data_IF_127182498634
#
_entry.id   IF_127182498634
#
_cell.length_a   1.000
_cell.length_b   1.000
_cell.length_c   1.000
_cell.angle_alpha   90.00
_cell.angle_beta   90.00
_cell.angle_gamma   90.00
#
_symmetry.space_group_name_H-M   'P 1'
#
loop_
_entity.id
_entity.type
_entity.pdbx_description
1 polymer ?
#
# COMPACT_ATOMS: atom_id res chain seq x y z
N UNK A 1 40.84 -23.69 -2.13
CA UNK A 1 41.04 -23.55 -1.16
C UNK A 1 41.03 -21.64 -0.20
N UNK A 2 39.47 -21.25 -0.62
CA UNK A 2 39.69 -19.61 -0.05
C UNK A 2 38.71 -19.20 1.08
N UNK A 3 40.04 -19.02 2.19
CA UNK A 3 39.56 -18.45 3.30
C UNK A 3 38.92 -17.20 3.72
N UNK A 4 37.47 -17.19 3.38
CA UNK A 4 36.18 -15.82 3.67
C UNK A 4 37.06 -15.33 5.22
N UNK A 5 37.20 -13.67 5.48
CA UNK A 5 37.53 -13.04 6.70
C UNK A 5 36.39 -13.14 7.47
N UNK A 6 36.48 -13.25 8.69
CA UNK A 6 34.88 -13.62 9.36
C UNK A 6 34.43 -11.81 9.93
N UNK A 7 33.04 -12.01 9.29
CA UNK A 7 32.26 -10.37 9.58
C UNK A 7 31.72 -10.57 11.10
N UNK A 8 31.84 -11.85 11.93
CA UNK A 8 31.26 -11.65 13.10
C UNK A 8 31.78 -10.40 14.12
N UNK A 9 33.12 -10.36 14.39
CA UNK A 9 34.09 -9.29 15.30
C UNK A 9 33.27 -7.44 14.88
N UNK A 10 33.09 -7.48 13.33
CA UNK A 10 32.85 -6.50 12.93
C UNK A 10 31.44 -5.68 12.86
N UNK A 11 30.11 -6.67 13.15
CA UNK A 11 29.22 -6.80 13.37
C UNK A 11 29.10 -6.40 14.74
N UNK A 12 29.58 -6.97 15.81
CA UNK A 12 29.60 -6.90 16.97
C UNK A 12 29.94 -5.64 17.73
N UNK A 13 30.88 -4.94 17.19
CA UNK A 13 31.73 -3.80 17.51
C UNK A 13 30.44 -2.66 16.90
N UNK A 14 29.63 -2.67 15.82
CA UNK A 14 28.89 -1.95 14.89
C UNK A 14 27.49 -1.87 15.82
N UNK A 15 26.99 -3.07 16.93
CA UNK A 15 26.35 -2.81 17.52
C UNK A 15 26.77 -2.49 18.84
N UNK A 16 27.34 -3.02 19.36
CA UNK A 16 28.21 -2.33 20.69
C UNK A 16 28.40 -0.93 20.47
N UNK A 17 28.69 -0.27 19.65
CA UNK A 17 29.01 1.24 19.31
C UNK A 17 27.43 2.02 19.29
N UNK A 18 26.60 1.00 19.19
CA UNK A 18 25.46 2.31 18.73
C UNK A 18 24.86 2.03 20.29
N UNK A 19 24.84 0.90 20.81
CA UNK A 19 24.43 1.14 22.42
C UNK A 19 25.29 2.41 23.36
N UNK A 20 26.10 2.22 23.18
CA UNK A 20 27.44 2.98 23.71
C UNK A 20 27.21 4.97 23.52
N UNK A 21 26.86 5.29 21.98
CA UNK A 21 26.21 6.54 21.80
C UNK A 21 24.79 6.60 22.41
N UNK A 22 23.76 6.22 22.25
CA UNK A 22 22.60 6.31 22.74
C UNK A 22 22.74 6.15 24.25
N UNK A 23 23.38 6.19 25.15
CA UNK A 23 23.88 6.26 26.19
C UNK A 23 24.21 7.65 26.65
N UNK A 24 25.19 8.21 26.06
CA UNK A 24 26.10 9.53 26.56
C UNK A 24 24.72 10.91 25.78
N UNK A 25 23.25 10.54 25.09
CA UNK A 25 22.19 11.33 25.63
C UNK A 25 21.21 11.98 26.45
N UNK A 26 21.48 10.11 27.69
CA UNK A 26 20.75 10.22 28.33
C UNK A 26 21.05 11.23 29.62
N UNK A 27 20.58 12.28 30.29
CA UNK A 27 21.34 13.29 31.39
C UNK A 27 20.84 12.49 32.71
N UNK A 28 21.97 12.77 33.84
CA UNK A 28 21.99 11.87 35.09
C UNK A 28 20.32 11.65 35.56
N UNK A 29 19.54 11.97 35.04
CA UNK A 29 18.32 12.03 36.33
C UNK A 29 17.69 10.18 36.03
N UNK A 30 18.03 9.95 34.89
CA UNK A 30 17.20 8.52 34.47
C UNK A 30 17.91 7.26 35.56
N UNK A 31 18.84 7.28 36.02
CA UNK A 31 19.36 5.95 37.00
C UNK A 31 19.03 6.49 38.45
N UNK A 32 18.27 7.66 38.40
CA UNK A 32 17.69 7.64 39.73
C UNK A 32 16.50 7.21 40.47
N UNK A 33 16.11 7.16 39.45
CA UNK A 33 14.42 6.67 39.38
C UNK A 33 14.65 4.84 39.62
N UNK A 34 15.76 4.27 38.53
CA UNK A 34 16.54 2.98 39.08
C UNK A 34 16.55 2.77 40.15
N UNK A 35 17.17 3.42 41.04
CA UNK A 35 17.51 3.11 42.55
C UNK A 35 16.63 3.20 43.25
N UNK A 36 15.94 4.01 43.09
CA UNK A 36 14.41 4.51 43.93
C UNK A 36 13.66 2.85 43.95
N UNK A 37 13.44 1.81 42.55
CA UNK A 37 12.93 0.87 42.57
C UNK A 37 13.55 -0.36 43.20
N UNK A 38 15.23 -0.23 43.10
CA UNK A 38 16.12 -0.92 44.24
C UNK A 38 16.02 -0.83 45.28
N UNK A 39 16.13 0.05 45.89
CA UNK A 39 16.10 0.32 47.49
C UNK A 39 14.22 0.08 47.78
N UNK A 40 13.26 0.36 46.96
CA UNK A 40 12.09 0.11 47.51
C UNK A 40 11.68 -1.41 47.16
N UNK A 41 12.67 -2.45 46.29
CA UNK A 41 12.24 -3.95 46.84
C UNK A 41 13.46 -4.73 47.64
N UNK A 42 14.14 -3.73 48.21
CA UNK A 42 14.70 -4.57 48.91
C UNK A 42 14.55 -4.00 50.72
N UNK A 43 13.86 -2.95 51.10
CA UNK A 43 12.96 -2.48 52.28
C UNK A 43 11.53 -3.76 51.96
N UNK A 44 10.90 -3.72 51.16
CA UNK A 44 9.65 -4.85 51.02
C UNK A 44 10.47 -6.36 51.62
N UNK A 45 11.19 -6.82 51.57
CA UNK A 45 11.75 -8.31 51.62
C UNK A 45 12.27 -8.09 53.18
N UNK A 46 12.55 -7.26 53.51
CA UNK A 46 13.04 -6.87 55.18
C UNK A 46 11.89 -6.43 56.28
N UNK A 47 10.83 -6.24 55.66
CA UNK A 47 9.87 -5.91 56.51
C UNK A 47 8.40 -6.89 56.20
N UNK A 48 8.94 -8.07 55.49
CA UNK A 48 7.84 -9.38 55.52
C UNK A 48 8.04 -10.63 56.47
N UNK A 49 9.15 -10.53 57.54
CA UNK A 49 9.45 -11.24 58.63
C UNK A 49 9.02 -11.10 59.84
N UNK A 50 7.58 -10.14 60.00
CA UNK A 50 6.78 -9.69 61.24
C UNK A 50 5.43 -9.80 60.96
N UNK A 51 4.77 -10.91 60.51
CA UNK A 51 3.32 -10.65 60.44
C UNK A 51 2.75 -11.88 61.69
N UNK A 52 2.02 -11.28 62.76
CA UNK A 52 1.52 -11.40 63.56
C UNK A 52 0.34 -12.77 63.94
N UNK A 53 0.21 -13.85 64.20
CA UNK A 53 -0.77 -14.92 64.01
C UNK A 53 -2.41 -13.83 63.57
N UNK A 54 -2.56 -14.18 62.90
CA UNK A 54 -3.82 -14.22 62.21
C UNK A 54 -5.02 -14.86 63.29
N UNK A 55 -5.52 -13.83 64.09
CA UNK A 55 -6.89 -15.01 64.90
C UNK A 55 -8.04 -15.47 64.16
N UNK A 56 -8.35 -16.35 64.68
CA UNK A 56 -9.69 -17.02 64.10
C UNK A 56 -10.79 -16.21 63.86
N UNK A 57 -11.74 -15.69 62.81
CA UNK A 57 -12.65 -15.27 62.46
C UNK A 57 -13.74 -15.58 63.64
N UNK A 58 -14.21 -14.84 64.27
CA UNK A 58 -15.32 -15.46 65.41
C UNK A 58 -16.57 -15.79 64.73
N UNK A 59 -17.10 -16.64 65.17
CA UNK A 59 -19.04 -16.73 64.23
C UNK A 59 -19.40 -15.33 64.57
N UNK A 60 -19.85 -15.03 63.04
CA UNK A 60 -20.52 -13.86 62.88
C UNK A 60 -21.97 -14.24 63.78
N UNK A 61 -22.54 -14.07 65.15
CA UNK A 61 -23.56 -14.53 65.90
C UNK A 61 -24.90 -13.62 65.89
N UNK A 62 -24.64 -12.49 64.88
CA UNK A 62 -25.71 -11.95 64.91
C UNK A 62 -25.91 -10.78 63.93
N UNK A 63 -25.95 -12.13 62.37
CA UNK A 63 -26.64 -11.65 61.29
C UNK A 63 -27.82 -12.41 61.00
N UNK A 64 -29.15 -11.84 60.98
CA UNK A 64 -30.33 -13.16 60.75
C UNK A 64 -29.94 -13.55 59.36
N UNK A 65 -30.44 -14.37 59.21
CA UNK A 65 -30.68 -15.51 58.16
C UNK A 65 -31.35 -14.76 57.13
N UNK A 66 -31.07 -15.12 55.62
CA UNK A 66 -31.82 -14.29 54.88
C UNK A 66 -33.49 -14.08 54.89
N UNK A 67 -33.88 -15.74 55.34
CA UNK A 67 -34.99 -16.04 55.64
C UNK A 67 -35.62 -15.17 56.47
N UNK A 68 -35.26 -14.99 58.02
CA UNK A 68 -35.68 -14.24 59.14
C UNK A 68 -36.08 -12.94 58.71
N UNK A 69 -34.36 -12.36 58.09
CA UNK A 69 -34.92 -11.12 57.08
C UNK A 69 -35.97 -10.45 56.12
N UNK A 70 -36.23 -12.10 55.51
CA UNK A 70 -37.35 -11.74 54.63
C UNK A 70 -38.89 -11.52 55.38
N UNK A 71 -38.85 -12.43 56.03
CA UNK A 71 -40.16 -12.58 57.29
C UNK A 71 -40.65 -11.14 57.95
N UNK A 72 -39.28 -10.67 58.53
CA UNK A 72 -39.58 -9.23 59.15
C UNK A 72 -39.84 -8.02 58.23
N UNK A 73 -39.60 -8.28 57.20
CA UNK A 73 -39.71 -7.29 55.77
C UNK A 73 -41.04 -7.49 55.49
N UNK A 74 -41.94 -8.49 55.57
CA UNK A 74 -43.05 -8.72 55.38
C UNK A 74 -42.73 -9.02 53.43
N UNK A 75 -41.63 -9.68 53.07
CA UNK A 75 -41.00 -9.65 51.41
C UNK A 75 -40.96 -11.81 51.37
N UNK A 76 -41.08 -12.14 50.33
CA UNK A 76 -41.29 -13.48 49.98
C UNK A 76 -39.70 -13.92 50.08
N UNK A 77 -38.85 -15.49 50.31
CA UNK A 77 -37.70 -15.09 50.36
C UNK A 77 -37.21 -15.62 48.78
N UNK A 78 -37.98 -15.66 48.25
CA UNK A 78 -37.76 -15.74 46.14
C UNK A 78 -37.74 -14.32 45.85
N UNK A 79 -38.16 -13.16 46.32
CA UNK A 79 -38.03 -11.85 46.20
C UNK A 79 -37.17 -11.31 45.98
N UNK A 80 -36.07 -11.84 47.81
CA UNK A 80 -35.51 -11.18 48.41
C UNK A 80 -33.82 -11.71 47.84
N UNK A 81 -34.11 -12.78 47.12
CA UNK A 81 -32.77 -13.39 46.29
C UNK A 81 -32.80 -12.99 44.85
N UNK A 82 -33.74 -12.63 44.20
CA UNK A 82 -34.00 -11.86 43.57
C UNK A 82 -33.24 -10.01 43.47
N UNK A 83 -33.86 -9.27 44.28
CA UNK A 83 -33.35 -8.30 45.18
C UNK A 83 -31.29 -8.33 44.99
N UNK A 84 -31.06 -9.44 45.79
CA UNK A 84 -29.63 -9.61 45.86
C UNK A 84 -28.95 -9.64 44.78
N UNK A 85 -29.37 -10.73 44.05
CA UNK A 85 -28.84 -10.84 42.53
C UNK A 85 -28.54 -9.69 41.45
N UNK A 86 -30.16 -9.04 41.90
CA UNK A 86 -29.91 -7.65 40.89
C UNK A 86 -29.09 -6.69 41.76
N UNK A 87 -28.78 -6.47 42.67
CA UNK A 87 -27.88 -5.77 43.72
C UNK A 87 -26.40 -6.35 43.11
N UNK A 88 -26.05 -7.66 43.26
CA UNK A 88 -24.87 -8.16 43.29
C UNK A 88 -24.72 -7.93 41.16
N UNK A 89 -25.10 -8.06 40.20
CA UNK A 89 -25.65 -7.73 39.09
C UNK A 89 -25.23 -6.51 38.74
N UNK A 90 -25.38 -4.54 39.54
CA UNK A 90 -25.13 -3.70 39.64
C UNK A 90 -23.91 -3.04 39.66
N UNK A 91 -23.48 -4.09 41.06
CA UNK A 91 -21.79 -4.10 41.55
C UNK A 91 -21.13 -4.24 40.37
N UNK A 92 -21.31 -5.31 39.95
CA UNK A 92 -20.59 -5.92 38.74
C UNK A 92 -20.35 -4.77 38.05
N UNK A 93 -21.52 -4.26 37.07
CA UNK A 93 -21.43 -3.28 36.25
C UNK A 93 -20.86 -2.00 36.45
N UNK A 94 -21.34 -1.71 37.67
CA UNK A 94 -20.86 -0.28 37.72
C UNK A 94 -18.75 -0.61 38.08
N UNK A 95 -18.11 -2.10 38.28
CA UNK A 95 -16.79 -2.24 38.56
C UNK A 95 -16.36 -2.21 37.35
N UNK A 96 -17.26 -2.64 35.75
CA UNK A 96 -17.00 -2.80 34.58
C UNK A 96 -16.90 -1.51 33.99
N UNK A 97 -17.88 -0.52 34.50
CA UNK A 97 -17.64 0.95 33.89
C UNK A 97 -16.65 1.33 34.26
N UNK A 98 -16.26 1.32 36.00
CA UNK A 98 -15.13 2.30 36.45
C UNK A 98 -13.57 1.47 35.11
N UNK A 99 -14.22 0.05 35.31
CA UNK A 99 -12.90 -0.32 33.97
C UNK A 99 -12.58 0.30 32.91
N UNK A 100 -13.80 0.57 32.11
CA UNK A 100 -13.97 1.50 30.67
C UNK A 100 -13.94 3.29 31.38
N UNK A 101 -14.35 3.37 32.15
CA UNK A 101 -13.70 5.13 32.29
C UNK A 101 -12.68 5.08 32.37
N UNK A 102 -11.77 4.35 32.98
CA UNK A 102 -9.97 4.06 32.73
C UNK A 102 -9.40 3.79 31.11
N UNK A 103 -10.33 3.25 30.78
CA UNK A 103 -9.33 2.19 29.28
C UNK A 103 -9.45 3.14 28.46
N UNK A 104 -10.72 3.59 28.38
CA UNK A 104 -11.15 4.19 27.19
C UNK A 104 -10.58 5.43 26.90
N UNK A 105 -10.21 6.18 27.72
CA UNK A 105 -9.07 7.35 27.54
C UNK A 105 -8.33 6.78 27.14
N UNK A 106 -7.15 6.13 27.32
CA UNK A 106 -6.24 5.90 27.47
C UNK A 106 -5.68 5.16 25.47
N UNK A 107 -7.07 4.58 25.19
CA UNK A 107 -7.22 3.90 23.90
C UNK A 107 -7.00 5.19 23.07
N UNK A 108 -7.96 6.02 23.14
CA UNK A 108 -8.18 7.52 22.46
C UNK A 108 -6.85 8.25 22.38
N UNK A 109 -6.37 8.32 23.72
CA UNK A 109 -5.41 8.97 23.40
C UNK A 109 -3.96 8.51 22.64
N UNK A 110 -4.13 6.89 22.76
CA UNK A 110 -3.24 5.97 21.68
C UNK A 110 -3.66 6.21 20.32
N UNK A 111 -4.69 6.44 20.32
CA UNK A 111 -5.84 6.89 18.69
C UNK A 111 -5.05 7.77 18.17
N UNK A 112 -5.32 8.85 18.43
CA UNK A 112 -4.76 10.39 18.59
C UNK A 112 -3.16 10.24 18.26
N UNK A 113 -2.25 9.39 19.20
CA UNK A 113 -1.26 9.71 18.72
C UNK A 113 -0.56 8.61 17.99
N UNK A 114 -1.41 7.75 17.02
CA UNK A 114 -0.98 6.88 15.83
C UNK A 114 -1.38 7.74 14.77
N UNK A 115 -2.45 8.84 14.85
CA UNK A 115 -3.19 9.41 13.73
C UNK A 115 -1.72 10.55 13.73
N UNK A 116 -1.72 11.10 14.08
CA UNK A 116 -0.36 12.16 14.07
C UNK A 116 0.88 11.54 13.79
N UNK A 117 1.18 10.37 14.41
CA UNK A 117 2.19 9.57 13.40
C UNK A 117 2.21 9.18 12.20
N UNK A 118 0.74 9.01 11.61
CA UNK A 118 0.50 8.56 10.44
C UNK A 118 0.76 9.73 9.36
N UNK A 119 0.24 11.10 10.10
CA UNK A 119 -0.17 12.27 9.11
C UNK A 119 1.36 12.80 9.06
N UNK A 120 2.36 12.57 9.91
CA UNK A 120 3.70 13.01 10.27
C UNK A 120 4.55 11.75 8.86
N UNK A 121 4.14 10.51 8.74
CA UNK A 121 4.90 9.56 7.63
C UNK A 121 4.19 10.03 6.08
N UNK A 122 2.99 10.83 6.36
CA UNK A 122 2.70 10.85 5.24
C UNK A 122 2.98 12.25 4.62
N UNK A 123 3.63 13.05 5.36
CA UNK A 123 4.50 14.27 5.14
C UNK A 123 5.55 14.38 4.81
N UNK A 124 6.07 13.11 5.13
CA UNK A 124 7.52 12.75 4.83
C UNK A 124 7.87 12.05 3.66
N UNK A 125 6.48 11.44 3.47
CA UNK A 125 6.21 10.70 2.19
C UNK A 125 6.29 12.00 0.92
N UNK A 126 5.20 12.62 1.34
CA UNK A 126 5.29 14.32 0.29
C UNK A 126 6.61 14.71 -0.15
N UNK A 127 7.16 15.25 0.93
CA UNK A 127 8.57 15.59 0.82
C UNK A 127 9.41 15.09 0.19
N UNK A 128 9.60 13.53 0.17
CA UNK A 128 10.89 12.77 -0.60
C UNK A 128 10.21 12.84 -1.61
N UNK A 129 9.10 12.04 -1.95
CA UNK A 129 8.52 12.72 -3.09
C UNK A 129 8.78 13.53 -3.90
N UNK A 130 8.42 15.03 -3.50
CA UNK A 130 8.48 16.51 -3.91
C UNK A 130 10.56 16.04 -4.10
N UNK A 131 11.12 15.69 -3.21
CA UNK A 131 12.45 15.86 -3.38
C UNK A 131 13.09 14.83 -4.79
N UNK A 132 12.34 14.05 -4.97
CA UNK A 132 12.77 12.92 -5.83
C UNK A 132 11.83 14.10 -7.14
N UNK A 133 10.53 14.57 -7.19
CA UNK A 133 10.57 14.98 -8.09
C UNK A 133 11.26 16.07 -8.68
N UNK A 134 12.00 16.95 -7.70
CA UNK A 134 13.26 18.21 -7.97
C UNK A 134 14.66 18.07 -8.77
N UNK A 135 14.92 16.19 -8.63
CA UNK A 135 15.89 15.60 -9.08
C UNK A 135 15.97 15.40 -9.89
N UNK A 136 14.87 14.42 -9.96
CA UNK A 136 14.24 14.06 -11.50
C UNK A 136 14.13 14.89 -12.91
N UNK A 137 13.66 16.76 -12.26
CA UNK A 137 13.50 17.67 -13.04
C UNK A 137 14.54 18.14 -13.83
N UNK A 138 15.96 18.27 -12.65
CA UNK A 138 16.94 18.85 -12.65
C UNK A 138 17.63 17.69 -13.83
N UNK A 139 17.80 16.66 -13.19
CA UNK A 139 18.51 15.35 -13.84
C UNK A 139 18.05 15.55 -15.58
N UNK A 140 16.63 15.44 -15.96
CA UNK A 140 16.54 15.75 -17.10
C UNK A 140 16.85 17.37 -18.16
N UNK A 141 16.53 18.44 -16.94
CA UNK A 141 17.05 19.71 -17.66
C UNK A 141 18.17 19.79 -17.56
N UNK A 142 19.31 19.13 -17.45
CA UNK A 142 20.65 18.50 -17.62
C UNK A 142 20.92 17.96 -18.60
N UNK A 143 20.64 16.96 -18.86
CA UNK A 143 19.90 15.69 -20.07
C UNK A 143 19.78 16.86 -21.68
N UNK A 144 18.63 17.54 -21.02
CA UNK A 144 17.99 18.03 -22.10
C UNK A 144 19.16 19.52 -22.83
N UNK A 145 19.77 20.13 -21.94
CA UNK A 145 20.86 21.00 -22.55
C UNK A 145 22.06 20.21 -23.13
N UNK A 146 22.35 19.39 -22.61
CA UNK A 146 23.36 18.33 -23.23
C UNK A 146 22.43 17.76 -25.05
N UNK A 147 21.64 17.55 -25.09
CA UNK A 147 20.64 17.10 -26.19
C UNK A 147 21.14 18.39 -26.90
N UNK A 148 20.75 19.75 -26.33
CA UNK A 148 20.24 21.02 -27.10
C UNK A 148 22.19 21.18 -27.78
N UNK A 149 23.06 20.45 -27.00
CA UNK A 149 24.16 21.16 -27.55
C UNK A 149 24.49 20.26 -28.64
N UNK A 150 24.70 18.84 -28.77
CA UNK A 150 25.17 17.97 -29.53
C UNK A 150 24.12 17.92 -30.84
N UNK A 151 22.51 18.67 -30.07
CA UNK A 151 21.82 18.96 -31.86
C UNK A 151 22.16 19.64 -32.48
N UNK A 152 22.58 21.21 -32.02
CA UNK A 152 23.02 22.13 -32.46
C UNK A 152 24.68 22.02 -33.54
N UNK A 153 25.16 21.12 -33.09
CA UNK A 153 27.07 20.84 -33.51
C UNK A 153 26.54 19.74 -34.98
N UNK A 154 27.29 19.67 -36.21
CA UNK A 154 27.11 18.95 -36.84
C UNK A 154 27.40 17.62 -36.65
N UNK A 155 26.65 16.70 -37.58
CA UNK A 155 26.57 15.45 -37.04
C UNK A 155 27.60 14.46 -36.96
N UNK A 156 28.16 14.49 -38.02
CA UNK A 156 29.94 14.35 -38.15
C UNK A 156 30.49 14.18 -37.20
N UNK A 157 31.09 15.63 -36.04
CA UNK A 157 31.75 15.62 -35.40
C UNK A 157 30.29 15.02 -33.91
N UNK A 158 29.64 15.23 -33.73
CA UNK A 158 29.12 15.00 -32.89
C UNK A 158 28.58 13.14 -32.65
N UNK A 159 28.87 12.39 -33.59
CA UNK A 159 29.25 11.24 -34.11
C UNK A 159 30.67 10.51 -33.42
N UNK A 160 31.57 11.73 -33.38
CA UNK A 160 33.33 10.79 -33.77
C UNK A 160 33.14 11.26 -31.72
N UNK A 161 32.65 12.54 -31.03
CA UNK A 161 32.46 12.79 -29.27
C UNK A 161 31.49 11.84 -28.89
N UNK A 162 30.29 11.36 -29.74
CA UNK A 162 29.25 10.48 -29.02
C UNK A 162 30.09 8.62 -28.85
N UNK A 163 30.70 8.65 -29.51
CA UNK A 163 31.54 7.04 -29.85
C UNK A 163 32.62 6.73 -28.71
N UNK A 164 33.51 8.23 -28.31
CA UNK A 164 34.19 8.03 -27.05
C UNK A 164 33.49 7.98 -25.61
N UNK A 165 31.97 8.52 -26.08
CA UNK A 165 31.44 8.88 -24.31
C UNK A 165 31.02 7.69 -24.04
N UNK A 166 31.45 7.32 -21.97
CA UNK A 166 30.58 6.72 -21.64
C UNK A 166 28.95 6.11 -21.68
N UNK A 167 28.76 4.97 -21.12
CA UNK A 167 27.20 4.45 -21.28
C UNK A 167 26.22 5.17 -20.91
N UNK A 168 26.69 5.28 -18.95
CA UNK A 168 25.88 6.36 -17.92
C UNK A 168 25.61 7.34 -18.76
N UNK A 169 26.31 8.74 -19.37
CA UNK A 169 25.46 9.39 -20.38
C UNK A 169 25.36 9.70 -21.50
N UNK A 170 25.90 8.74 -22.37
CA UNK A 170 25.67 8.68 -23.75
C UNK A 170 24.07 7.73 -24.05
N UNK A 171 23.93 6.55 -23.23
CA UNK A 171 22.22 6.41 -23.21
C UNK A 171 21.28 7.32 -22.98
N UNK A 172 21.35 8.35 -21.43
CA UNK A 172 20.34 8.86 -21.65
C UNK A 172 20.15 10.49 -22.61
N UNK A 173 21.01 10.71 -22.95
CA UNK A 173 21.19 11.67 -23.74
C UNK A 173 20.70 10.82 -25.34
N UNK A 174 20.89 9.64 -25.99
CA UNK A 174 20.56 9.04 -27.18
C UNK A 174 19.16 8.94 -26.89
N UNK A 175 18.34 8.78 -25.64
CA UNK A 175 16.92 8.20 -25.41
C UNK A 175 16.04 9.22 -25.29
N UNK A 176 16.46 10.46 -24.74
CA UNK A 176 16.07 11.76 -24.01
C UNK A 176 15.69 12.72 -25.98
N UNK A 177 17.16 12.12 -27.35
CA UNK A 177 17.24 12.83 -28.16
C UNK A 177 15.93 12.15 -29.26
N UNK A 178 15.41 13.58 -29.87
CA UNK A 178 14.90 13.63 -31.52
C UNK A 178 14.83 12.63 -32.09
N UNK A 179 14.46 11.59 -32.70
CA UNK A 179 14.59 10.55 -33.72
C UNK A 179 15.38 11.11 -35.11
N UNK A 180 14.90 12.18 -35.76
CA UNK A 180 15.55 12.48 -36.54
C UNK A 180 17.10 13.32 -36.61
N UNK A 181 17.38 13.95 -35.32
CA UNK A 181 18.67 14.14 -34.79
C UNK A 181 19.44 13.01 -34.34
N UNK A 182 18.97 11.71 -33.75
CA UNK A 182 19.44 10.50 -33.41
C UNK A 182 20.31 10.17 -34.54
N UNK A 183 19.00 9.77 -35.92
CA UNK A 183 19.62 9.41 -37.14
C UNK A 183 20.65 9.57 -37.79
N UNK A 184 20.82 10.84 -37.78
CA UNK A 184 21.85 11.64 -38.16
C UNK A 184 23.14 11.56 -38.02
N UNK A 185 23.22 11.32 -36.27
CA UNK A 185 24.37 10.91 -35.74
C UNK A 185 24.80 9.73 -35.59
N UNK A 186 23.61 8.73 -35.86
CA UNK A 186 23.99 7.03 -36.30
C UNK A 186 24.76 7.42 -37.80
N UNK A 187 24.18 7.87 -38.33
CA UNK A 187 24.44 7.64 -40.24
C UNK A 187 26.18 7.69 -40.32
N UNK A 188 26.47 8.75 -39.45
CA UNK A 188 28.07 9.29 -39.65
C UNK A 188 28.86 8.53 -38.48
N UNK A 189 28.32 7.37 -37.55
CA UNK A 189 28.86 6.82 -36.55
C UNK A 189 29.60 5.85 -37.54
N UNK A 190 30.65 5.08 -36.76
CA UNK A 190 31.20 3.28 -37.02
C UNK A 190 30.35 2.47 -37.40
N UNK A 191 29.86 1.66 -37.49
CA UNK A 191 28.96 0.62 -37.91
C UNK A 191 28.91 -0.34 -36.08
N UNK A 192 30.08 -0.37 -35.72
CA UNK A 192 29.71 -1.34 -33.88
C UNK A 192 29.59 -0.40 -33.65
N UNK A 193 30.18 1.18 -33.29
CA UNK A 193 29.18 1.79 -31.84
C UNK A 193 28.18 2.25 -32.18
N UNK A 194 27.56 2.03 -33.30
CA UNK A 194 25.73 3.04 -33.83
C UNK A 194 25.06 1.36 -33.43
N UNK A 195 25.84 0.08 -33.76
CA UNK A 195 25.17 -0.96 -33.58
C UNK A 195 24.71 -1.34 -31.70
N UNK A 196 25.55 -1.06 -31.14
CA UNK A 196 26.16 -1.01 -29.47
C UNK A 196 25.01 -0.43 -28.88
N UNK A 197 24.88 1.02 -29.21
CA UNK A 197 24.47 2.02 -28.49
C UNK A 197 22.67 1.36 -29.22
N UNK A 198 22.36 1.20 -30.22
CA UNK A 198 21.22 0.86 -30.49
C UNK A 198 20.61 -0.52 -29.57
N UNK A 199 21.57 -1.27 -29.59
CA UNK A 199 21.31 -2.63 -28.95
C UNK A 199 20.98 -2.17 -27.39
N UNK A 200 22.03 -1.26 -26.53
CA UNK A 200 21.83 -1.22 -25.15
C UNK A 200 20.33 -0.13 -24.96
N UNK A 201 19.98 0.71 -25.84
CA UNK A 201 18.88 1.68 -26.15
C UNK A 201 17.76 0.37 -26.24
N UNK A 202 17.81 -0.37 -26.97
CA UNK A 202 16.52 -1.15 -27.05
C UNK A 202 16.58 -1.90 -25.75
N UNK A 203 17.35 -2.57 -24.73
CA UNK A 203 17.56 -3.56 -23.85
C UNK A 203 16.82 -2.45 -22.73
N UNK A 204 17.30 -1.52 -22.70
CA UNK A 204 16.71 -0.79 -21.69
C UNK A 204 15.36 -0.20 -21.94
N UNK A 205 14.81 0.30 -23.65
CA UNK A 205 13.52 0.32 -23.56
C UNK A 205 12.44 -1.24 -23.00
N UNK A 206 13.10 -2.34 -23.42
CA UNK A 206 12.28 -3.70 -23.09
C UNK A 206 12.16 -3.89 -21.40
N UNK A 207 13.20 -3.02 -20.90
CA UNK A 207 13.76 -3.34 -19.20
C UNK A 207 12.57 -2.29 -18.97
N UNK A 208 12.27 -1.33 -19.40
CA UNK A 208 11.15 -0.05 -18.65
C UNK A 208 9.86 -0.84 -19.02
N UNK A 209 9.61 -1.70 -20.22
CA UNK A 209 8.15 -2.28 -20.96
C UNK A 209 7.67 -2.68 -19.73
N UNK A 210 8.62 -4.09 -19.10
CA UNK A 210 8.72 -4.89 -18.48
C UNK A 210 8.40 -4.50 -17.10
N UNK A 211 8.92 -3.65 -16.82
CA UNK A 211 8.80 -3.00 -14.93
C UNK A 211 7.35 -2.15 -15.48
N UNK A 212 6.84 -1.34 -16.54
CA UNK A 212 5.46 -0.83 -16.82
C UNK A 212 4.36 -2.32 -16.33
N UNK A 213 4.90 -3.21 -17.34
CA UNK A 213 3.79 -4.71 -17.33
C UNK A 213 3.91 -5.08 -15.81
N UNK A 214 4.72 -5.31 -15.24
CA UNK A 214 4.68 -5.70 -13.83
C UNK A 214 4.19 -4.58 -13.17
N UNK A 215 4.24 -3.41 -13.10
CA UNK A 215 3.44 -2.18 -12.27
C UNK A 215 2.31 -2.65 -12.35
N UNK A 216 1.41 -2.40 -13.99
CA UNK A 216 0.07 -2.57 -13.98
C UNK A 216 -0.21 -4.23 -13.70
N UNK A 217 0.22 -5.18 -13.53
CA UNK A 217 -0.04 -6.80 -12.96
C UNK A 217 0.11 -6.29 -11.23
N UNK A 218 0.87 -5.40 -11.11
CA UNK A 218 0.46 -5.40 -9.16
C UNK A 218 -0.81 -4.38 -8.62
N UNK A 219 -0.75 -2.99 -9.45
CA UNK A 219 -1.89 -2.16 -9.38
C UNK A 219 -3.22 -3.26 -10.17
N UNK A 220 -3.37 -4.86 -10.47
CA UNK A 220 -4.60 -5.42 -10.35
C UNK A 220 -5.32 -5.66 -8.99
N UNK A 221 -6.24 -5.62 -8.62
CA UNK A 221 -6.29 -5.68 -7.35
C UNK A 221 -7.12 -7.91 -7.47
N UNK A 222 -6.40 -8.63 -7.13
CA UNK A 222 -6.66 -10.02 -7.09
C UNK A 222 -8.67 -10.27 -7.15
N UNK A 223 -8.87 -11.15 -8.31
CA UNK A 223 -10.25 -11.05 -8.79
C UNK A 223 -11.02 -11.94 -7.41
N UNK A 224 -11.74 -11.67 -6.76
CA UNK A 224 -12.46 -12.63 -5.65
C UNK A 224 -12.27 -13.56 -6.00
N UNK A 225 -11.56 -14.59 -4.98
CA UNK A 225 -11.53 -16.36 -5.15
C UNK A 225 -13.16 -16.79 -4.83
N UNK A 226 -13.34 -16.66 -5.70
CA UNK A 226 -14.40 -17.89 -5.96
C UNK A 226 -13.62 -19.08 -5.25
N UNK A 227 -14.12 -19.38 -4.15
CA UNK A 227 -13.93 -20.54 -3.76
C UNK A 227 -15.25 -21.40 -3.99
N UNK A 228 -14.34 -22.26 -5.07
CA UNK A 228 -15.33 -23.40 -5.88
C UNK A 228 -15.55 -24.32 -5.24
N UNK A 229 -16.58 -24.82 -4.41
CA UNK A 229 -16.56 -25.27 -3.36
C UNK A 229 -16.55 -26.86 -4.16
N UNK A 230 -16.20 -27.42 -4.37
CA UNK A 230 -15.72 -29.22 -4.61
C UNK A 230 -16.99 -29.47 -3.92
N UNK A 231 -18.09 -29.80 -5.43
CA UNK A 231 -18.91 -30.39 -5.13
C UNK A 231 -18.85 -31.92 -5.29
N UNK A 232 -18.74 -32.87 -4.39
CA UNK A 232 -18.85 -34.47 -4.06
C UNK A 232 -19.54 -34.88 -5.35
N UNK A 233 -18.93 -35.62 -6.88
CA UNK A 233 -19.57 -36.04 -7.59
C UNK A 233 -19.63 -37.64 -6.97
N UNK A 234 -20.39 -38.47 -6.62
CA UNK A 234 -20.79 -39.59 -6.15
C UNK A 234 -20.26 -40.91 -6.62
N UNK A 235 -20.45 -42.11 -6.88
CA UNK A 235 -19.07 -42.82 -7.49
C UNK A 235 -20.42 -43.60 -8.45
N UNK A 236 -20.28 -43.52 -9.83
CA UNK A 236 -20.73 -44.69 -10.42
C UNK A 236 -19.92 -46.16 -9.84
N UNK A 237 -20.79 -47.42 -10.76
CA UNK A 237 -19.96 -48.45 -10.42
C UNK A 237 -19.27 -49.10 -11.25
N UNK A 238 -18.28 -49.63 -11.15
CA UNK A 238 -17.51 -50.44 -12.55
C UNK A 238 -18.39 -51.54 -13.10
N UNK A 239 -18.28 -51.53 -14.21
CA UNK A 239 -18.25 -53.02 -14.81
C UNK A 239 -17.17 -53.03 -15.64
N UNK A 240 -16.54 -54.16 -15.23
CA UNK A 240 -15.29 -54.85 -16.25
C UNK A 240 -15.39 -55.81 -16.93
N UNK A 241 -14.84 -56.18 -17.92
CA UNK A 241 -15.10 -56.45 -19.49
C UNK A 241 -15.07 -57.99 -19.61
N UNK A 242 -15.49 -57.87 -21.02
CA UNK A 242 -15.18 -59.36 -21.65
C UNK A 242 -14.36 -59.20 -23.20
N UNK A 243 -13.98 -60.28 -23.26
CA UNK A 243 -13.20 -60.19 -24.38
C UNK A 243 -14.05 -61.21 -26.07
N UNK A 244 -13.09 -61.00 -26.91
CA UNK A 244 -13.17 -61.74 -28.25
C UNK A 244 -12.61 -61.14 -29.42
N UNK A 245 -11.49 -61.15 -30.04
CA UNK A 245 -10.56 -62.22 -30.04
C UNK A 245 -10.44 -62.78 -31.82
N UNK A 246 -9.15 -62.80 -32.24
CA UNK A 246 -8.25 -62.96 -33.04
C UNK A 246 -8.39 -61.99 -34.53
N UNK A 247 -7.42 -62.08 -35.74
CA UNK A 247 -6.76 -62.58 -36.12
C UNK A 247 -5.49 -61.63 -37.06
N UNK A 248 -4.38 -61.84 -37.02
CA UNK A 248 -2.85 -61.67 -37.48
C UNK A 248 -3.00 -61.32 -38.70
N UNK A 249 -1.87 -61.48 -39.53
CA UNK A 249 -0.79 -60.12 -39.87
C UNK A 249 -0.17 -59.59 -41.49
N UNK A 250 0.50 -59.21 -41.36
CA UNK A 250 1.10 -58.00 -42.49
C UNK A 250 1.43 -58.66 -43.95
N UNK A 251 2.08 -58.01 -45.13
CA UNK A 251 3.49 -57.60 -45.33
C UNK A 251 4.22 -56.12 -45.77
N UNK A 252 5.25 -56.08 -45.33
CA UNK A 252 6.19 -54.80 -45.76
C UNK A 252 6.76 -54.38 -46.87
N UNK A 253 7.52 -53.69 -47.48
CA UNK A 253 7.88 -52.69 -48.70
C UNK A 253 7.69 -52.76 -49.66
N UNK A 254 7.44 -51.52 -50.68
CA UNK A 254 7.92 -51.90 -51.76
C UNK A 254 8.51 -49.72 -52.37
N UNK A 255 9.58 -49.41 -53.06
CA UNK A 255 10.67 -48.69 -53.02
C UNK A 255 10.27 -48.23 -54.57
N UNK A 256 10.48 -47.02 -54.94
CA UNK A 256 10.74 -46.38 -55.84
C UNK A 256 10.24 -45.65 -57.53
N UNK A 257 10.47 -44.56 -57.30
CA UNK A 257 10.82 -43.87 -58.74
C UNK A 257 10.05 -43.30 -59.19
N UNK A 258 9.60 -41.83 -59.54
CA UNK A 258 9.91 -40.95 -60.45
C UNK A 258 8.29 -41.18 -61.67
N UNK A 259 7.70 -39.82 -61.33
CA UNK A 259 7.49 -38.88 -62.67
C UNK A 259 7.04 -37.40 -62.47
N UNK A 260 7.34 -36.61 -63.02
CA UNK A 260 7.54 -34.99 -62.75
C UNK A 260 5.90 -34.33 -63.22
N UNK A 261 6.29 -33.44 -63.47
CA UNK A 261 5.22 -32.55 -62.82
C UNK A 261 4.16 -31.92 -63.36
N UNK A 262 3.01 -31.24 -62.71
CA UNK A 262 1.87 -30.28 -62.94
C UNK A 262 1.45 -29.13 -62.29
N UNK A 263 1.94 -27.59 -62.94
CA UNK A 263 1.84 -26.79 -62.57
C UNK A 263 0.05 -26.39 -62.16
N UNK A 264 -0.07 -25.41 -60.79
CA UNK A 264 -1.46 -25.48 -60.44
C UNK A 264 -1.45 -23.39 -61.18
N UNK A 265 -2.56 -23.79 -61.75
CA UNK A 265 -2.79 -21.44 -62.39
C UNK A 265 -2.95 -21.14 -60.93
N UNK A 266 -2.86 -20.20 -61.45
CA UNK A 266 -3.11 -18.41 -60.86
C UNK A 266 -4.58 -18.24 -60.37
N UNK A 267 -5.13 -17.55 -59.52
CA UNK A 267 -5.73 -16.99 -59.26
C UNK A 267 -5.98 -14.84 -59.35
N UNK A 268 -6.90 -15.27 -59.82
CA UNK A 268 -7.31 -13.15 -60.18
C UNK A 268 -7.20 -12.42 -59.13
N UNK A 269 -7.07 -11.47 -59.85
CA UNK A 269 -7.10 -9.88 -59.30
C UNK A 269 -8.55 -9.51 -58.47
N UNK A 270 -8.64 -8.71 -57.40
CA UNK A 270 -9.73 -8.36 -56.64
C UNK A 270 -9.22 -6.89 -56.09
N UNK A 271 -10.43 -5.95 -56.50
CA UNK A 271 -10.13 -4.60 -56.25
C UNK A 271 -9.81 -4.14 -55.33
N UNK A 272 -8.65 -2.93 -54.75
CA UNK A 272 -8.47 -2.25 -53.27
C UNK A 272 -9.94 -1.28 -53.20
N UNK A 273 -10.59 -1.14 -52.43
CA UNK A 273 -11.53 0.07 -52.20
C UNK A 273 -10.65 1.25 -51.11
N UNK A 274 -10.39 2.80 -51.92
CA UNK A 274 -10.02 3.91 -51.57
C UNK A 274 -10.51 4.92 -49.96
N UNK A 275 -10.45 5.05 -49.20
CA UNK A 275 -10.73 5.80 -48.18
C UNK A 275 -11.54 7.48 -48.38
N UNK A 276 -11.97 7.69 -47.59
CA UNK A 276 -12.97 8.91 -47.63
C UNK A 276 -11.99 10.11 -46.95
N UNK A 277 -12.81 11.29 -47.82
CA UNK A 277 -12.15 12.92 -47.55
C UNK A 277 -12.55 13.42 -46.72
N UNK A 278 -12.18 14.31 -46.24
CA UNK A 278 -12.30 15.35 -45.21
C UNK A 278 -13.32 16.79 -45.90
N UNK A 279 -14.36 16.88 -44.07
CA UNK A 279 -15.25 18.35 -44.64
C UNK A 279 -14.49 18.78 -43.82
N UNK A 280 -14.81 20.61 -43.60
CA UNK A 280 -14.35 21.50 -43.01
C UNK A 280 -15.54 21.15 -41.93
N UNK A 281 -15.15 22.61 -41.03
CA UNK A 281 -16.07 23.23 -40.21
C UNK A 281 -16.82 24.21 -40.25
N UNK A 282 -18.74 24.52 -40.09
CA UNK A 282 -19.16 25.37 -39.82
C UNK A 282 -19.62 26.38 -38.51
N UNK A 283 -19.77 27.32 -38.32
CA UNK A 283 -19.97 28.02 -36.76
C UNK A 283 -21.64 27.68 -36.77
N UNK A 284 -21.51 27.87 -35.17
CA UNK A 284 -22.83 28.01 -34.33
C UNK A 284 -23.24 28.59 -34.49
N UNK A 285 -24.82 28.94 -34.15
CA UNK A 285 -26.10 30.00 -34.57
C UNK A 285 -27.00 29.27 -33.17
N UNK A 286 -26.84 30.57 -32.65
CA UNK A 286 -27.83 30.35 -31.44
C UNK A 286 -29.62 29.97 -31.43
N UNK A 287 -30.02 28.95 -30.97
CA UNK A 287 -31.67 29.15 -30.08
C UNK A 287 -31.72 28.45 -29.10
N UNK A 288 -32.62 29.34 -28.76
CA UNK A 288 -33.28 29.13 -26.92
C UNK A 288 -33.73 28.08 -26.72
N UNK A 289 -33.80 27.86 -25.40
CA UNK A 289 -34.99 27.20 -24.37
C UNK A 289 -35.80 25.79 -25.05
N UNK A 290 -35.99 24.44 -24.64
CA UNK A 290 -36.93 23.90 -23.60
C UNK A 290 -36.58 23.36 -22.44
N UNK A 291 -37.24 23.45 -21.36
CA UNK A 291 -37.10 22.81 -20.21
C UNK A 291 -38.02 21.22 -20.22
N UNK A 292 -37.24 20.12 -19.49
CA UNK A 292 -37.71 19.34 -19.32
C UNK A 292 -37.19 18.49 -17.67
N UNK A 293 -37.42 18.70 -16.64
CA UNK A 293 -37.77 18.05 -15.43
C UNK A 293 -36.76 16.60 -15.37
N UNK A 294 -35.62 16.69 -14.44
CA UNK A 294 -35.46 14.87 -13.90
C UNK A 294 -35.07 15.54 -12.32
N UNK A 295 -35.03 14.25 -11.67
CA UNK A 295 -35.31 14.30 -10.03
C UNK A 295 -33.98 14.76 -9.39
N UNK A 296 -33.82 15.79 -8.81
CA UNK A 296 -32.51 16.25 -7.95
C UNK A 296 -32.80 15.60 -6.06
N UNK A 297 -31.67 15.10 -5.97
CA UNK A 297 -31.82 14.24 -4.46
C UNK A 297 -31.65 15.26 -3.44
N UNK A 298 -32.35 15.20 -2.24
CA UNK A 298 -32.40 15.77 -1.35
C UNK A 298 -31.11 16.61 -0.30
N UNK A 299 -31.05 18.08 -0.17
CA UNK A 299 -30.15 18.43 0.73
C UNK A 299 -30.75 19.20 1.98
N UNK A 300 -30.18 19.11 3.44
CA UNK A 300 -30.80 19.89 4.35
C UNK A 300 -30.58 21.38 4.37
N UNK A 301 -31.62 21.84 4.47
CA UNK A 301 -31.85 23.10 4.85
C UNK A 301 -30.79 24.14 6.04
N UNK A 302 -30.00 24.56 6.03
CA UNK A 302 -29.25 25.24 7.05
C UNK A 302 -30.15 26.66 7.72
N UNK A 303 -30.41 27.14 9.03
CA UNK A 303 -31.33 28.18 9.32
C UNK A 303 -30.74 29.76 8.88
N UNK A 304 -31.59 30.69 8.56
CA UNK A 304 -31.30 32.09 8.50
C UNK A 304 -31.05 32.81 9.70
N UNK A 305 -30.36 33.81 9.58
CA UNK A 305 -29.62 34.38 10.55
C UNK A 305 -30.53 35.99 10.18
N UNK A 306 -30.41 36.57 11.24
CA UNK A 306 -31.66 38.04 11.91
C UNK A 306 -31.34 39.37 11.14
N UNK A 307 -31.67 39.78 10.98
CA UNK A 307 -31.37 40.82 10.07
C UNK A 307 -30.70 42.32 10.70
N UNK A 308 -29.67 43.01 10.29
CA UNK A 308 -28.91 44.07 10.89
C UNK A 308 -29.84 45.29 11.69
N UNK A 309 -29.23 45.44 13.15
CA UNK A 309 -29.60 46.68 13.74
C UNK A 309 -29.06 48.00 13.39
N UNK A 310 -29.93 48.63 13.20
CA UNK A 310 -29.95 50.50 12.74
C UNK A 310 -28.67 51.08 13.48
N UNK A 311 -28.04 51.77 13.08
CA UNK A 311 -26.93 52.57 13.78
C UNK A 311 -26.88 53.78 14.58
N UNK A 312 -26.78 53.88 15.56
CA UNK A 312 -26.74 54.79 16.38
C UNK A 312 -25.89 56.28 16.33
N UNK A 313 -26.76 57.30 16.05
CA UNK A 313 -25.91 58.65 16.08
C UNK A 313 -25.37 59.22 16.96
N UNK A 314 -23.68 59.72 17.17
CA UNK A 314 -23.24 60.71 18.21
C UNK A 314 -23.80 61.59 19.03
N UNK A 315 -24.00 61.27 20.13
CA UNK A 315 -24.79 62.65 21.29
C UNK A 315 -23.45 63.94 21.18
N UNK A 316 -23.16 65.10 20.03
CA UNK A 316 -22.69 65.88 20.82
C UNK A 316 -23.34 66.67 21.74
N UNK A 317 -22.28 67.36 22.52
CA UNK A 317 -22.21 68.15 23.68
C UNK A 317 -22.99 69.59 23.67
N UNK A 318 -23.60 70.24 24.26
CA UNK A 318 -23.67 71.54 24.76
C UNK A 318 -24.49 72.42 25.37
N UNK A 319 -24.56 72.81 26.41
CA UNK A 319 -25.06 73.70 27.30
C UNK A 319 -26.01 73.21 28.33
#
# INVERSE_FOLDING_TARGET
MAKLPRLLPLIAIAIGGVVAVRAVGAGPGLFEGAKAWAEDASSAVSEAAAAPAAARPAPAVCALTPEQLAQQAGISPAELRIIQSLSARRTELDARDADFATTLPLMVAAEAKLDAKVQALNAIKAEVQGLLGQVDAREKAETDRLVAVYSAMRPREAAAVFATLDDSVRLPIAAAMRPRGLSAILAQMPAPAARELTEKLARRFQAQQLAARAAAAAATPPPPATTQSAATTPPAPATTPAANGATTPPPAPQTAANRAPQSRPAPTQTRRPAPPTRSTPRPPAANQASATTGPQPYAPTAPTAPPPSNPTAPRQSVQ
#
